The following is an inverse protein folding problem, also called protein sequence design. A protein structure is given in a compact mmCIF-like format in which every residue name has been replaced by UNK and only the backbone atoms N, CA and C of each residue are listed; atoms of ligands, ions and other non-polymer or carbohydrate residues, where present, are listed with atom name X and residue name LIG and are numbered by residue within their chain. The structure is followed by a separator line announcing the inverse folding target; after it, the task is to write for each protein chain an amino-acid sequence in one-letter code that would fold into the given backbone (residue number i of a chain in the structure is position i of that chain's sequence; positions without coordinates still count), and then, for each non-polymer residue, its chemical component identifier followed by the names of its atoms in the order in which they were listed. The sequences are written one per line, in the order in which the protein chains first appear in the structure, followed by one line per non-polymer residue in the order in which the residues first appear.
data_IF_720596301405
#
_entry.id   IF_720596301405
#
_cell.length_a   1.000
_cell.length_b   1.000
_cell.length_c   1.000
_cell.angle_alpha   90.00
_cell.angle_beta   90.00
_cell.angle_gamma   90.00
#
_symmetry.space_group_name_H-M   'P 1'
#
loop_
_entity.id
_entity.type
_entity.pdbx_description
1 polymer ?
#
# COMPACT_ATOMS: atom_id res chain seq x y z
N UNK A 1 49.55 65.82 30.40
CA UNK A 1 48.06 65.41 30.28
C UNK A 1 48.57 65.08 28.68
N UNK A 2 48.39 63.85 28.37
CA UNK A 2 48.02 62.99 26.91
C UNK A 2 46.52 62.59 26.50
N UNK A 3 46.15 63.33 25.69
CA UNK A 3 44.56 62.92 25.19
C UNK A 3 44.70 61.78 24.53
N UNK A 4 44.31 61.05 24.81
CA UNK A 4 43.95 59.23 23.81
C UNK A 4 42.57 59.92 22.91
N UNK A 5 43.01 59.63 21.42
CA UNK A 5 41.50 60.22 20.78
C UNK A 5 41.54 58.96 20.92
N UNK A 6 40.42 57.87 20.96
CA UNK A 6 39.85 56.71 20.42
C UNK A 6 38.90 56.97 18.80
N UNK A 7 39.80 56.43 18.27
CA UNK A 7 38.80 55.73 16.45
C UNK A 7 37.58 55.07 16.18
N UNK A 8 36.57 55.81 16.44
CA UNK A 8 35.45 54.97 16.39
C UNK A 8 35.24 54.04 15.06
N UNK A 9 35.68 52.89 14.71
CA UNK A 9 35.46 52.18 13.66
C UNK A 9 34.06 52.60 12.98
N UNK A 10 33.54 52.98 12.46
CA UNK A 10 32.54 53.33 12.13
C UNK A 10 31.83 51.90 10.98
N UNK A 11 30.97 50.85 11.32
CA UNK A 11 31.33 49.96 10.27
C UNK A 11 29.96 50.32 9.67
N UNK A 12 29.69 50.40 8.29
CA UNK A 12 29.21 50.99 7.04
C UNK A 12 28.56 49.71 7.11
N UNK A 13 27.02 49.89 7.38
CA UNK A 13 26.37 48.69 7.05
C UNK A 13 25.79 48.95 5.64
N UNK A 14 26.05 47.92 4.70
CA UNK A 14 26.29 48.16 3.41
C UNK A 14 24.35 47.53 3.65
N UNK A 15 23.43 48.62 3.18
CA UNK A 15 22.10 48.28 2.87
C UNK A 15 21.75 47.67 1.93
N UNK A 16 20.33 46.40 1.87
CA UNK A 16 20.57 45.53 1.28
C UNK A 16 19.61 46.61 -0.18
N UNK A 17 19.50 46.41 -1.64
CA UNK A 17 18.64 47.02 -2.91
C UNK A 17 17.47 46.31 -3.07
N UNK A 18 16.70 46.43 -3.34
CA UNK A 18 15.47 46.03 -3.83
C UNK A 18 15.48 45.55 -4.86
N UNK A 19 16.65 45.54 -6.01
CA UNK A 19 16.64 44.77 -6.93
C UNK A 19 17.50 43.38 -6.32
N UNK A 20 18.26 43.46 -5.23
CA UNK A 20 18.75 42.31 -4.71
C UNK A 20 18.36 41.02 -4.34
N UNK A 21 17.00 41.96 -3.49
CA UNK A 21 15.93 41.17 -2.84
C UNK A 21 14.67 40.45 -4.22
N UNK A 22 14.77 41.21 -5.09
CA UNK A 22 13.64 40.43 -6.04
C UNK A 22 14.51 39.84 -7.09
N UNK A 23 15.22 39.73 -7.16
CA UNK A 23 16.26 38.65 -8.12
C UNK A 23 16.49 37.25 -7.04
N UNK A 24 16.68 37.81 -5.77
CA UNK A 24 16.46 36.36 -5.16
C UNK A 24 15.34 35.80 -4.98
N UNK A 25 14.24 36.04 -4.77
CA UNK A 25 12.93 35.85 -4.56
C UNK A 25 12.24 35.15 -6.11
N UNK A 26 12.50 35.59 -7.55
CA UNK A 26 12.43 35.19 -8.23
C UNK A 26 13.08 33.85 -8.81
N UNK A 27 14.72 33.92 -8.44
CA UNK A 27 15.41 32.55 -8.43
C UNK A 27 14.91 31.52 -8.29
N UNK A 28 14.06 31.72 -6.82
CA UNK A 28 13.64 30.46 -5.29
C UNK A 28 12.50 30.14 -6.06
N UNK A 29 11.29 31.37 -6.87
CA UNK A 29 10.50 31.04 -7.56
C UNK A 29 10.72 29.84 -8.55
N UNK A 30 11.64 29.92 -9.29
CA UNK A 30 11.82 29.33 -10.50
C UNK A 30 12.44 27.88 -9.77
N UNK A 31 13.03 27.54 -9.16
CA UNK A 31 13.84 26.29 -8.09
C UNK A 31 12.69 25.96 -7.70
N UNK A 32 11.70 26.43 -7.08
CA UNK A 32 10.78 25.68 -6.48
C UNK A 32 9.31 24.97 -7.30
N UNK A 33 9.28 25.90 -7.97
CA UNK A 33 8.50 25.26 -9.65
C UNK A 33 9.01 24.04 -10.08
N UNK A 34 10.09 23.62 -10.15
CA UNK A 34 10.94 22.46 -10.73
C UNK A 34 10.96 20.90 -10.19
N UNK A 35 11.07 21.49 -8.78
CA UNK A 35 10.99 20.80 -7.45
C UNK A 35 10.09 20.56 -6.70
N UNK A 36 8.86 20.95 -7.33
CA UNK A 36 7.61 20.15 -6.21
C UNK A 36 7.26 18.91 -6.57
N UNK A 37 7.08 18.81 -8.56
CA UNK A 37 6.76 17.32 -9.16
C UNK A 37 7.52 16.63 -8.86
N UNK A 38 8.84 16.70 -8.47
CA UNK A 38 9.72 15.35 -8.58
C UNK A 38 9.63 14.87 -6.88
N UNK A 39 9.30 16.03 -6.23
CA UNK A 39 9.07 15.35 -4.59
C UNK A 39 7.75 14.78 -4.41
N UNK A 40 6.69 15.19 -5.13
CA UNK A 40 5.40 14.35 -5.12
C UNK A 40 6.11 13.21 -5.85
N UNK A 41 6.83 12.81 -6.91
CA UNK A 41 6.20 11.61 -7.20
C UNK A 41 7.88 10.62 -6.37
N UNK A 42 8.75 11.25 -5.42
CA UNK A 42 9.97 10.11 -5.10
C UNK A 42 8.93 10.50 -3.49
N UNK A 43 7.48 11.18 -2.90
CA UNK A 43 7.23 10.61 -1.70
C UNK A 43 5.90 8.94 -2.24
N UNK A 44 5.75 9.10 -3.04
CA UNK A 44 4.62 7.88 -3.99
C UNK A 44 5.33 7.03 -3.99
N UNK A 45 6.91 7.07 -4.46
CA UNK A 45 7.60 6.14 -4.98
C UNK A 45 8.34 5.29 -3.35
N UNK A 46 8.67 6.25 -2.32
CA UNK A 46 8.75 5.62 -0.71
C UNK A 46 7.46 5.25 -0.21
N UNK A 47 6.68 5.80 -0.45
CA UNK A 47 5.16 4.95 0.05
C UNK A 47 4.51 3.52 -0.77
N UNK A 48 4.67 3.43 -1.78
CA UNK A 48 5.21 2.13 -2.15
C UNK A 48 5.93 1.23 -1.90
N UNK A 49 6.92 1.55 -1.78
CA UNK A 49 8.08 0.78 -1.01
C UNK A 49 8.02 0.35 0.21
N UNK A 50 7.09 1.06 1.00
CA UNK A 50 6.53 0.68 2.25
C UNK A 50 5.62 -0.14 2.13
N UNK A 51 4.67 0.03 1.35
CA UNK A 51 3.10 -0.61 1.28
C UNK A 51 3.72 -1.96 0.76
N UNK A 52 4.84 -2.40 -0.09
CA UNK A 52 5.42 -3.59 -0.32
C UNK A 52 6.20 -3.95 0.92
N UNK A 53 7.14 -3.63 1.76
CA UNK A 53 7.63 -4.05 2.97
C UNK A 53 6.51 -4.30 3.85
N UNK A 54 5.52 -4.00 3.64
CA UNK A 54 4.28 -3.77 4.60
C UNK A 54 3.37 -5.63 4.66
N UNK A 55 3.04 -5.33 3.08
CA UNK A 55 2.98 -6.97 2.82
C UNK A 55 4.04 -7.89 2.50
N UNK A 56 4.92 -7.83 2.56
CA UNK A 56 6.49 -8.67 2.37
C UNK A 56 6.48 -9.49 4.13
N UNK A 57 6.43 -8.05 4.93
CA UNK A 57 6.44 -8.47 7.07
C UNK A 57 4.66 -9.28 7.01
N UNK A 58 4.11 -9.26 6.86
CA UNK A 58 2.70 -9.90 6.41
C UNK A 58 2.74 -11.10 6.38
N UNK A 59 3.27 -11.26 4.85
CA UNK A 59 3.62 -12.48 4.37
C UNK A 59 4.87 -13.95 5.34
N UNK A 60 5.66 -13.13 5.83
CA UNK A 60 6.64 -14.22 6.65
C UNK A 60 5.96 -14.35 7.84
N UNK A 61 5.22 -13.54 8.53
CA UNK A 61 4.05 -13.96 9.83
C UNK A 61 3.22 -14.64 9.36
N UNK A 62 2.72 -15.16 7.88
CA UNK A 62 1.59 -16.05 7.68
C UNK A 62 2.70 -17.25 7.31
N UNK A 63 3.35 -17.42 7.11
CA UNK A 63 4.55 -18.39 6.77
C UNK A 63 4.92 -18.97 8.16
N UNK A 64 5.27 -17.79 9.05
CA UNK A 64 5.00 -18.66 10.25
C UNK A 64 3.71 -19.11 11.05
N UNK A 65 2.96 -18.43 10.64
CA UNK A 65 1.56 -18.27 11.15
C UNK A 65 1.41 -20.53 10.65
N UNK A 66 1.56 -21.05 9.11
CA UNK A 66 1.34 -21.81 8.87
C UNK A 66 1.79 -22.61 9.27
N UNK A 67 3.75 -22.49 9.38
CA UNK A 67 4.25 -23.59 9.54
C UNK A 67 3.80 -24.44 11.27
N UNK A 68 3.13 -22.99 12.34
CA UNK A 68 2.36 -23.56 13.40
C UNK A 68 0.89 -24.16 13.62
N UNK A 69 0.34 -23.90 12.19
CA UNK A 69 -1.05 -23.93 12.38
C UNK A 69 -1.43 -25.59 11.19
N UNK A 70 -0.18 -26.64 10.50
CA UNK A 70 -0.44 -27.61 9.97
C UNK A 70 -1.09 -27.06 8.36
N UNK A 71 0.04 -26.29 7.94
CA UNK A 71 0.07 -25.53 6.84
C UNK A 71 -1.92 -24.59 5.77
N UNK A 72 -2.96 -24.75 7.26
CA UNK A 72 -3.84 -24.17 7.26
C UNK A 72 -3.83 -22.63 7.51
N UNK A 73 -4.99 -22.25 6.26
CA UNK A 73 -4.98 -21.12 6.09
C UNK A 73 -5.86 -20.28 7.60
N UNK A 74 -5.88 -18.97 7.31
CA UNK A 74 -6.90 -18.19 9.05
C UNK A 74 -8.34 -18.65 9.05
N UNK A 75 -9.02 -19.18 10.12
CA UNK A 75 -10.01 -19.82 10.11
C UNK A 75 -11.23 -18.94 10.31
N UNK A 76 -10.83 -17.76 10.51
CA UNK A 76 -11.58 -16.39 10.43
C UNK A 76 -11.19 -15.38 9.28
N UNK A 77 -12.01 -15.41 8.79
CA UNK A 77 -11.83 -14.19 7.78
C UNK A 77 -11.75 -12.52 8.33
N UNK A 78 -12.44 -11.97 9.20
CA UNK A 78 -12.84 -11.40 9.65
C UNK A 78 -11.94 -10.70 10.25
N UNK A 79 -10.94 -10.78 11.45
CA UNK A 79 -10.17 -11.19 12.14
C UNK A 79 -8.84 -11.58 12.03
N UNK A 80 -8.65 -12.08 10.72
CA UNK A 80 -7.44 -12.60 10.21
C UNK A 80 -5.96 -12.19 10.91
N UNK A 81 -5.96 -11.13 11.34
CA UNK A 81 -4.90 -10.34 11.66
C UNK A 81 -4.61 -10.51 12.82
N UNK A 82 -5.83 -10.73 13.74
CA UNK A 82 -5.67 -11.19 15.52
C UNK A 82 -5.26 -12.72 15.49
N UNK A 83 -5.02 -13.31 14.12
CA UNK A 83 -4.38 -14.59 14.39
C UNK A 83 -2.90 -14.24 13.58
N UNK A 84 -2.62 -13.24 13.80
CA UNK A 84 -0.89 -12.91 13.66
C UNK A 84 -0.26 -11.97 14.49
N UNK A 85 -1.44 -11.24 14.90
CA UNK A 85 -1.46 -10.59 16.49
C UNK A 85 -1.21 -11.28 17.73
N UNK A 86 -0.77 -11.12 18.85
CA UNK A 86 0.55 -10.37 18.87
C UNK A 86 2.00 -11.65 18.40
N UNK A 87 1.79 -12.44 18.42
CA UNK A 87 2.53 -13.74 18.12
C UNK A 87 3.42 -13.81 16.89
N UNK A 88 3.05 -13.49 16.23
CA UNK A 88 3.74 -13.31 14.84
C UNK A 88 4.14 -11.66 13.88
N UNK A 89 3.25 -11.26 14.80
CA UNK A 89 3.11 -9.56 13.71
C UNK A 89 2.97 -8.85 15.14
N UNK A 90 3.80 -8.27 15.80
CA UNK A 90 3.72 -7.21 17.19
C UNK A 90 3.15 -5.73 16.45
N UNK A 91 3.98 -5.42 15.73
CA UNK A 91 3.30 -4.28 14.95
C UNK A 91 2.53 -3.73 14.18
N UNK A 92 1.80 -3.14 15.00
CA UNK A 92 -0.26 -2.83 14.20
C UNK A 92 -0.15 -1.76 13.00
N UNK A 93 1.59 -1.29 12.93
CA UNK A 93 1.44 -0.22 12.01
C UNK A 93 1.59 -1.04 10.78
N UNK A 94 1.52 -2.04 10.81
CA UNK A 94 2.66 -3.11 9.58
C UNK A 94 1.00 -3.50 9.18
N UNK A 95 0.02 -3.38 9.31
CA UNK A 95 -1.48 -3.66 8.99
C UNK A 95 -2.43 -2.27 7.97
N UNK A 96 -1.46 -1.24 8.15
CA UNK A 96 -2.18 -0.53 7.87
C UNK A 96 -1.02 0.25 6.18
N UNK A 97 -1.60 0.31 5.45
CA UNK A 97 -0.62 0.96 4.21
C UNK A 97 -0.72 2.35 3.96
N UNK A 98 0.69 2.75 3.54
CA UNK A 98 1.07 4.39 3.91
C UNK A 98 0.07 4.86 2.72
N UNK A 99 -0.60 4.83 1.85
CA UNK A 99 -2.01 5.31 0.70
C UNK A 99 -3.07 5.45 1.83
N UNK A 100 -3.02 4.91 3.36
CA UNK A 100 -4.59 4.97 4.33
C UNK A 100 -4.12 6.29 4.62
N UNK A 101 -5.10 6.84 4.86
CA UNK A 101 -4.97 8.02 5.67
C UNK A 101 -5.72 8.22 7.24
N UNK A 102 -6.51 7.18 6.88
CA UNK A 102 -7.04 6.70 8.68
C UNK A 102 -6.31 6.69 9.62
N UNK A 103 -6.43 6.88 11.34
CA UNK A 103 -5.79 6.60 11.83
C UNK A 103 -5.85 4.79 12.68
N UNK A 104 -5.42 4.44 12.46
CA UNK A 104 -4.90 2.78 12.97
C UNK A 104 -5.07 2.80 14.08
N UNK A 105 -5.70 2.30 15.01
CA UNK A 105 -6.00 2.20 16.61
C UNK A 105 -6.30 0.64 17.12
N UNK A 106 -4.96 0.33 17.61
CA UNK A 106 -5.56 -1.80 18.22
C UNK A 106 -6.37 -1.60 18.92
N UNK A 107 -7.00 -0.85 20.20
CA UNK A 107 -7.84 -0.92 20.72
C UNK A 107 -9.19 -0.14 19.98
N UNK A 108 -9.55 -0.07 19.00
CA UNK A 108 -10.54 0.15 18.11
C UNK A 108 -11.26 -1.28 17.46
N UNK A 109 -12.44 -1.42 17.73
CA UNK A 109 -12.74 -2.39 16.96
C UNK A 109 -13.08 -2.25 15.36
N UNK A 110 -13.35 -0.80 15.25
CA UNK A 110 -13.17 -0.13 13.94
C UNK A 110 -11.93 0.22 13.27
N UNK A 111 -10.99 -0.14 14.18
CA UNK A 111 -9.17 0.36 13.04
C UNK A 111 -8.87 0.05 12.04
N UNK A 112 -8.94 0.90 11.40
CA UNK A 112 -8.52 0.76 10.08
C UNK A 112 -7.60 -0.68 10.04
N UNK A 113 -7.98 -1.38 9.27
CA UNK A 113 -6.67 -2.72 8.70
C UNK A 113 -6.78 -1.93 6.93
N UNK A 114 -5.45 -2.02 6.70
CA UNK A 114 -5.46 -1.65 5.32
C UNK A 114 -5.32 -2.29 3.94
N UNK A 115 -5.07 -3.89 4.21
CA UNK A 115 -4.73 -4.88 4.05
C UNK A 115 -5.86 -6.00 3.98
N UNK A 116 -6.62 -6.40 2.85
CA UNK A 116 -7.52 -7.69 3.13
C UNK A 116 -6.59 -9.21 2.42
N UNK A 117 -7.33 -9.84 3.11
CA UNK A 117 -7.40 -11.47 2.75
C UNK A 117 -8.24 -11.94 1.67
N UNK A 118 -7.92 -12.89 0.72
CA UNK A 118 -9.11 -13.33 -0.10
C UNK A 118 -9.73 -14.17 0.12
N UNK A 119 -10.53 -13.61 1.26
CA UNK A 119 -11.23 -14.67 2.49
C UNK A 119 -12.29 -15.49 2.19
N UNK A 120 -13.10 -15.18 0.61
CA UNK A 120 -14.09 -16.28 0.00
C UNK A 120 -13.69 -17.54 0.18
N UNK A 121 -11.92 -17.55 -0.32
CA UNK A 121 -11.51 -19.14 -1.22
C UNK A 121 -10.84 -19.56 0.04
N UNK A 122 -10.22 -18.86 0.87
CA UNK A 122 -9.28 -19.17 1.23
C UNK A 122 -9.18 -19.64 3.24
N UNK A 123 -10.48 -19.34 3.47
CA UNK A 123 -10.63 -19.90 4.92
C UNK A 123 -10.79 -21.34 5.50
N UNK A 124 -9.95 -21.34 6.30
CA UNK A 124 -9.81 -22.51 7.09
C UNK A 124 -9.17 -23.89 5.78
N UNK A 125 -8.66 -23.47 4.88
CA UNK A 125 -8.35 -24.09 3.54
C UNK A 125 -6.75 -24.81 4.30
N UNK A 126 -6.00 -25.86 3.51
CA UNK A 126 -4.63 -26.59 3.34
C UNK A 126 -4.03 -25.48 2.25
N UNK A 127 -2.82 -24.63 2.44
CA UNK A 127 -2.21 -24.10 1.23
C UNK A 127 -2.13 -25.41 0.19
N UNK A 128 -1.93 -26.64 0.53
CA UNK A 128 -1.81 -27.79 -0.51
C UNK A 128 -2.73 -27.64 -1.71
N UNK A 129 -3.75 -27.06 -1.02
CA UNK A 129 -4.89 -26.91 -2.32
C UNK A 129 -5.19 -26.08 -3.29
N UNK A 130 -4.35 -24.57 -2.72
CA UNK A 130 -3.93 -24.09 -3.80
C UNK A 130 -2.84 -24.79 -5.41
N UNK A 131 -3.56 -24.73 -6.08
CA UNK A 131 -3.12 -25.28 -7.63
C UNK A 131 -1.78 -24.16 -8.12
N UNK A 132 -2.45 -23.35 -8.01
CA UNK A 132 -1.00 -22.07 -8.31
C UNK A 132 -0.93 -20.86 -7.58
N UNK A 133 0.15 -21.40 -6.95
CA UNK A 133 0.74 -20.36 -5.22
C UNK A 133 1.16 -19.35 -5.87
N UNK A 134 1.73 -19.04 -6.98
CA UNK A 134 2.70 -17.98 -7.84
C UNK A 134 1.83 -17.02 -8.23
N UNK A 135 0.19 -17.17 -8.95
CA UNK A 135 -0.40 -16.39 -9.40
C UNK A 135 -1.69 -16.29 -8.60
N UNK A 136 -2.19 -16.92 -7.17
CA UNK A 136 -3.17 -16.72 -6.39
C UNK A 136 -2.66 -15.23 -5.73
N UNK A 137 -3.21 -14.33 -5.19
CA UNK A 137 -3.60 -13.14 -4.67
C UNK A 137 -3.86 -13.64 -3.15
N UNK A 138 -3.48 -13.46 -2.44
CA UNK A 138 -3.03 -14.06 -1.16
C UNK A 138 -4.21 -12.62 0.07
N UNK A 139 -3.41 -11.37 0.16
CA UNK A 139 -3.13 -10.07 0.04
C UNK A 139 -2.88 -9.57 -0.31
N UNK A 140 -4.12 -7.92 -0.49
CA UNK A 140 -3.78 -6.78 -1.01
C UNK A 140 -4.62 -5.70 -0.17
N UNK A 141 -4.05 -4.29 -0.50
CA UNK A 141 -4.93 -3.26 -0.25
C UNK A 141 -6.35 -3.62 -0.41
N UNK A 142 -7.28 -3.44 0.39
CA UNK A 142 -8.36 -4.00 0.39
C UNK A 142 -9.00 -2.39 -0.03
N UNK A 143 -9.14 -1.47 -0.57
CA UNK A 143 -9.82 -0.52 -0.62
C UNK A 143 -10.97 -0.64 -1.41
N UNK A 144 -12.18 -0.03 -1.57
CA UNK A 144 -13.49 0.11 -2.37
C UNK A 144 -13.10 0.87 -4.10
N UNK A 145 -13.89 0.33 -4.78
CA UNK A 145 -13.62 0.86 -6.20
C UNK A 145 -14.06 2.30 -6.57
N UNK A 146 -13.38 3.19 -5.57
CA UNK A 146 -13.65 4.38 -6.45
C UNK A 146 -13.20 5.17 -6.95
N UNK A 147 -13.42 5.46 -8.61
CA UNK A 147 -12.55 5.90 -9.60
C UNK A 147 -11.81 7.19 -8.96
N UNK A 148 -11.98 8.18 -7.89
CA UNK A 148 -11.45 9.56 -8.09
C UNK A 148 -10.50 9.47 -7.51
N UNK A 149 -10.57 8.58 -5.75
CA UNK A 149 -9.68 8.83 -4.35
C UNK A 149 -9.53 6.80 -4.27
N UNK A 150 -8.28 6.82 -3.62
CA UNK A 150 -7.80 5.90 -2.39
C UNK A 150 -8.76 5.66 -1.29
N UNK A 151 -9.80 4.68 -1.30
CA UNK A 151 -10.65 4.64 -0.40
C UNK A 151 -10.79 3.45 0.17
N UNK A 152 -10.15 3.37 1.49
CA UNK A 152 -10.16 1.78 2.16
C UNK A 152 -11.29 1.72 2.99
N UNK A 153 -11.81 0.19 2.50
CA UNK A 153 -13.20 0.13 3.13
C UNK A 153 -12.82 -0.14 4.96
N UNK A 154 -14.27 0.32 5.27
CA UNK A 154 -14.17 0.57 6.50
C UNK A 154 -14.61 -0.76 6.82
N UNK A 155 -14.03 -1.00 8.57
CA UNK A 155 -13.65 -2.08 9.25
C UNK A 155 -14.45 -1.94 10.18
N UNK A 156 -15.76 -2.59 10.72
CA UNK A 156 -16.54 -2.62 11.77
C UNK A 156 -16.54 -3.82 12.07
N UNK A 157 -15.87 -4.37 12.77
CA UNK A 157 -15.73 -5.83 13.09
C UNK A 157 -15.98 -7.27 11.80
N UNK A 158 -15.81 -6.43 10.88
CA UNK A 158 -15.74 -7.47 9.54
C UNK A 158 -15.16 -7.62 8.63
N UNK A 159 -15.06 -8.87 8.12
CA UNK A 159 -13.69 -9.07 7.03
C UNK A 159 -13.15 -8.03 6.22
N UNK A 160 -12.12 -7.92 6.47
CA UNK A 160 -11.55 -7.07 5.08
C UNK A 160 -11.20 -8.05 4.25
N UNK A 161 -11.78 -8.21 3.16
CA UNK A 161 -11.72 -9.11 1.96
C UNK A 161 -11.35 -7.99 0.93
N UNK A 162 -10.47 -8.66 0.40
CA UNK A 162 -9.82 -7.96 -0.90
C UNK A 162 -10.55 -7.81 -1.68
N UNK A 163 -10.74 -6.60 -2.02
CA UNK A 163 -12.10 -6.22 -3.25
C UNK A 163 -11.87 -7.13 -4.35
N UNK A 164 -12.65 -8.17 -4.85
CA UNK A 164 -12.61 -8.61 -5.73
C UNK A 164 -13.23 -8.04 -6.90
N UNK A 165 -12.97 -7.11 -7.92
CA UNK A 165 -13.78 -6.44 -8.30
C UNK A 165 -15.01 -7.09 -9.28
N UNK A 166 -16.40 -7.45 -9.02
CA UNK A 166 -17.09 -8.41 -9.59
C UNK A 166 -17.92 -7.79 -10.61
N UNK A 167 -17.33 -6.84 -11.28
CA UNK A 167 -17.01 -6.50 -12.72
C UNK A 167 -16.46 -7.04 -13.71
N UNK A 168 -17.30 -7.44 -14.81
CA UNK A 168 -17.28 -7.53 -15.62
C UNK A 168 -15.53 -7.03 -16.61
N UNK A 169 -14.87 -8.07 -17.37
CA UNK A 169 -13.68 -7.32 -18.19
C UNK A 169 -14.28 -5.83 -18.77
N UNK A 170 -13.55 -4.72 -18.28
CA UNK A 170 -14.13 -3.35 -18.53
C UNK A 170 -13.96 -2.57 -17.10
N UNK A 171 -13.94 -3.16 -15.77
CA UNK A 171 -13.86 -2.16 -14.94
C UNK A 171 -12.53 -0.98 -15.40
N UNK A 172 -12.44 -0.11 -14.38
CA UNK A 172 -12.62 1.31 -14.46
C UNK A 172 -10.92 1.40 -14.68
N UNK A 173 -10.46 2.20 -15.90
CA UNK A 173 -8.57 1.47 -15.86
C UNK A 173 -7.88 2.43 -14.49
N UNK A 174 -9.00 2.90 -13.65
CA UNK A 174 -8.18 3.40 -12.29
C UNK A 174 -8.80 3.07 -11.08
N UNK A 175 -7.81 2.25 -10.40
CA UNK A 175 -8.37 2.18 -9.02
C UNK A 175 -7.70 1.23 -7.92
N UNK A 176 -6.56 1.46 -8.21
CA UNK A 176 -5.14 1.03 -7.35
C UNK A 176 -4.50 1.98 -6.54
N UNK A 177 -3.83 2.15 -6.15
CA UNK A 177 -3.38 2.81 -4.93
C UNK A 177 -2.14 3.64 -5.38
N UNK A 178 -1.17 3.38 -5.98
CA UNK A 178 -0.55 4.49 -6.64
C UNK A 178 -0.13 4.33 -7.97
N UNK A 179 0.69 5.41 -8.40
CA UNK A 179 0.43 6.03 -9.61
C UNK A 179 -0.29 6.48 -11.15
N UNK A 180 -0.85 7.13 -10.25
CA UNK A 180 -2.30 7.62 -11.02
C UNK A 180 -3.31 6.76 -10.59
N UNK A 181 -3.56 5.88 -9.50
CA UNK A 181 -4.57 4.85 -9.02
C UNK A 181 -3.95 3.69 -10.44
N UNK A 182 -3.04 3.49 -11.32
CA UNK A 182 -3.23 2.37 -12.36
C UNK A 182 -2.59 1.09 -11.46
N UNK A 183 -1.61 0.90 -10.39
CA UNK A 183 -1.06 0.36 -9.83
C UNK A 183 -1.52 -0.55 -8.54
N UNK A 184 -1.38 -1.23 -7.80
CA UNK A 184 -1.38 -1.99 -6.70
C UNK A 184 -0.21 -2.78 -6.47
N UNK A 185 0.39 -2.98 -4.91
CA UNK A 185 1.03 -4.19 -4.76
C UNK A 185 0.10 -5.04 -4.36
N UNK A 186 0.41 -6.10 -4.38
CA UNK A 186 0.06 -7.86 -4.01
C UNK A 186 0.99 -8.94 -3.49
N UNK A 187 0.36 -9.40 -2.32
CA UNK A 187 1.19 -10.69 -2.02
C UNK A 187 0.63 -11.93 -2.27
N UNK A 188 1.27 -12.55 -2.62
CA UNK A 188 0.65 -13.69 -3.44
C UNK A 188 0.79 -15.35 -2.59
N UNK A 189 0.10 -15.91 -2.89
CA UNK A 189 0.19 -17.53 -1.63
C UNK A 189 1.56 -17.81 -1.74
N UNK A 190 2.38 -17.87 -2.50
CA UNK A 190 3.97 -18.54 -2.52
C UNK A 190 4.82 -17.51 -1.79
N UNK A 191 3.95 -16.49 -1.25
CA UNK A 191 4.63 -14.85 -0.23
C UNK A 191 5.80 -14.15 -0.79
N UNK A 192 5.52 -14.13 -2.64
CA UNK A 192 6.03 -12.79 -3.02
C UNK A 192 5.10 -11.90 -3.37
N UNK A 193 5.91 -10.65 -3.23
CA UNK A 193 4.84 -9.49 -3.91
C UNK A 193 5.35 -8.86 -4.67
N UNK A 194 4.21 -8.24 -5.64
CA UNK A 194 4.30 -7.97 -7.27
C UNK A 194 3.13 -6.69 -6.80
N UNK A 195 4.29 -5.78 -7.30
CA UNK A 195 3.58 -4.31 -8.17
C UNK A 195 2.60 -4.44 -9.62
N UNK A 196 1.71 -4.92 -9.47
CA UNK A 196 0.77 -4.89 -10.52
C UNK A 196 0.13 -3.85 -10.90
N UNK A 197 -0.01 -3.88 -12.23
CA UNK A 197 -1.26 -2.80 -13.33
C UNK A 197 -2.38 -3.47 -12.46
N UNK A 198 -3.09 -2.42 -12.22
CA UNK A 198 -4.74 -2.64 -11.41
C UNK A 198 -5.73 -2.96 -12.86
N UNK A 199 -5.52 -3.13 -13.87
CA UNK A 199 -5.93 -3.98 -15.23
C UNK A 199 -6.08 -5.13 -14.90
N UNK A 200 -4.95 -5.62 -14.32
CA UNK A 200 -4.49 -7.38 -14.39
C UNK A 200 -4.90 -7.89 -12.98
N UNK A 201 -4.46 -6.77 -12.19
CA UNK A 201 -5.15 -7.33 -10.80
C UNK A 201 -6.89 -7.35 -10.70
N UNK A 202 -7.34 -7.13 -11.72
CA UNK A 202 -8.69 -7.07 -11.87
C UNK A 202 -9.32 -8.42 -12.48
N UNK A 203 -8.71 -8.94 -13.14
CA UNK A 203 -8.95 -10.03 -14.32
C UNK A 203 -8.86 -11.03 -13.19
N UNK A 204 -10.05 -12.02 -13.57
CA UNK A 204 -10.51 -13.31 -12.93
C UNK A 204 -10.73 -14.28 -13.95
N UNK A 205 -10.48 -14.39 -15.14
CA UNK A 205 -11.04 -15.03 -16.13
C UNK A 205 -10.31 -14.97 -17.65
N UNK A 206 -9.44 -15.20 -17.81
CA UNK A 206 -9.13 -15.06 -18.99
C UNK A 206 -9.47 -16.44 -20.01
N UNK A 207 -10.79 -16.42 -21.24
CA UNK A 207 -11.57 -17.13 -21.67
C UNK A 207 -10.22 -17.53 -23.11
N UNK A 208 -9.63 -16.61 -23.35
CA UNK A 208 -8.46 -17.16 -24.47
C UNK A 208 -7.22 -17.97 -23.73
N UNK A 209 -6.71 -17.89 -22.83
CA UNK A 209 -5.97 -18.39 -22.24
C UNK A 209 -6.31 -19.18 -20.58
N UNK A 210 -7.16 -20.44 -20.97
CA UNK A 210 -7.20 -20.96 -19.87
C UNK A 210 -6.81 -21.99 -18.53
N UNK A 211 -5.10 -21.63 -19.05
CA UNK A 211 -4.07 -21.69 -18.20
C UNK A 211 -3.46 -20.69 -17.21
N UNK A 212 -4.06 -19.68 -18.23
CA UNK A 212 -3.35 -18.10 -18.45
C UNK A 212 -3.56 -18.01 -16.48
N UNK A 213 -2.51 -17.01 -15.69
CA UNK A 213 -2.83 -16.99 -14.00
C UNK A 213 -3.61 -15.95 -14.03
N UNK A 214 -4.45 -15.49 -14.90
CA UNK A 214 -5.68 -14.53 -14.57
C UNK A 214 -6.88 -15.28 -13.85
N UNK A 215 -6.68 -16.92 -14.77
CA UNK A 215 -7.65 -17.43 -14.03
C UNK A 215 -8.05 -18.01 -12.88
N UNK A 216 -6.12 -18.19 -12.33
CA UNK A 216 -6.10 -18.86 -10.87
C UNK A 216 -5.71 -17.52 -9.62
N UNK A 217 -6.13 -16.22 -10.14
CA UNK A 217 -5.75 -15.37 -8.82
C UNK A 217 -6.98 -14.99 -8.28
N UNK A 218 -8.04 -15.37 -8.03
CA UNK A 218 -8.96 -15.13 -7.15
C UNK A 218 -9.43 -16.59 -6.71
N UNK A 219 -9.18 -17.84 -7.51
CA UNK A 219 -9.52 -18.99 -6.87
C UNK A 219 -8.66 -19.84 -6.99
N UNK A 220 -8.33 -20.50 -5.48
CA UNK A 220 -7.67 -21.41 -5.18
C UNK A 220 -7.24 -22.74 -6.35
N UNK A 221 -8.36 -23.30 -6.51
CA UNK A 221 -8.90 -23.99 -7.47
C UNK A 221 -8.65 -24.20 -8.74
N UNK A 222 -8.73 -22.72 -9.44
CA UNK A 222 -9.02 -22.70 -11.04
C UNK A 222 -10.13 -22.22 -11.44
N UNK A 223 -10.25 -22.22 -12.93
CA UNK A 223 -11.55 -22.13 -12.98
C UNK A 223 -12.99 -23.12 -13.15
N UNK A 224 -13.46 -22.98 -12.99
CA UNK A 224 -15.11 -23.81 -12.54
C UNK A 224 -14.39 -24.75 -11.33
N UNK A 225 -13.95 -24.32 -9.96
CA UNK A 225 -14.12 -24.62 -9.38
C UNK A 225 -14.78 -23.81 -8.39
N UNK A 226 -15.95 -23.86 -7.59
CA UNK A 226 -16.77 -22.49 -6.76
C UNK A 226 -15.80 -22.54 -5.65
N UNK A 227 -16.14 -21.22 -5.27
CA UNK A 227 -15.10 -20.57 -4.36
C UNK A 227 -15.85 -21.48 -2.43
#
# INVERSE_FOLDING_TARGET
MRAVHAHSMEKSLRGFTLIELLVVIVVIAILISLALPVFNTVQERGRMTQDLNNLRQIGIATQTYLNDNDNVLFTTGGIWMTQLRPKYLPNWKIFQSPFDYRVASEDNAAAPVSYGLNGNSVLGISTDKIVRPTAFILFAPAQDNNATRVNFQGVAGAAVTVYRATSSPGGPATGGTHNRRTRINALFADLHVENMAWTDFLLNLDAGNPQGDANFRWNYGGPGVPP
#
